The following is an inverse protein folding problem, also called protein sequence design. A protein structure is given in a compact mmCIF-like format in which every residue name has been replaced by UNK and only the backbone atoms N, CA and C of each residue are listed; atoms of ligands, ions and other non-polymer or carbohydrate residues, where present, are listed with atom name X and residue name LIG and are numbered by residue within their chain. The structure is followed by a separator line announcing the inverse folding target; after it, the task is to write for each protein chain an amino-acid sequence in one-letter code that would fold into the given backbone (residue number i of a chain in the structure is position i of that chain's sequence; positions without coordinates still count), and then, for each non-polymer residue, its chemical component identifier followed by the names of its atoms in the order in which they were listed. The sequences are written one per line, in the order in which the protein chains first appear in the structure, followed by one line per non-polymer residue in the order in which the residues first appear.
data_IF_733869707276
#
_entry.id   IF_733869707276
#
_cell.length_a   1.000
_cell.length_b   1.000
_cell.length_c   1.000
_cell.angle_alpha   90.00
_cell.angle_beta   90.00
_cell.angle_gamma   90.00
#
_symmetry.space_group_name_H-M   'P 1'
#
loop_
_entity.id
_entity.type
_entity.pdbx_description
1 polymer ?
#
# COMPACT_ATOMS: atom_id res chain seq x y z
N UNK A 1 -3.61 -15.17 -9.68
CA UNK A 1 -2.79 -13.56 -9.39
C UNK A 1 -3.45 -12.92 -8.69
N UNK A 2 -3.01 -12.39 -8.27
CA UNK A 2 -4.02 -10.97 -7.13
C UNK A 2 -4.91 -9.83 -8.02
N UNK A 3 -5.78 -9.49 -8.22
CA UNK A 3 -6.03 -8.51 -8.77
C UNK A 3 -5.40 -7.19 -8.41
N UNK A 4 -5.55 -6.39 -7.29
CA UNK A 4 -4.69 -5.52 -6.98
C UNK A 4 -3.09 -5.30 -7.28
N UNK A 5 -2.93 -6.78 -7.23
CA UNK A 5 -1.11 -6.49 -7.58
C UNK A 5 -0.72 -6.53 -8.92
N UNK A 6 -1.75 -6.80 -9.88
CA UNK A 6 -1.86 -6.63 -11.54
C UNK A 6 -1.78 -5.59 -11.78
N UNK A 7 -2.89 -4.63 -11.29
CA UNK A 7 -3.12 -3.11 -10.86
C UNK A 7 -1.52 -2.89 -10.83
N UNK A 8 -1.03 -2.84 -9.85
CA UNK A 8 0.19 -2.56 -9.42
C UNK A 8 1.52 -2.84 -10.40
N UNK A 9 1.86 -3.52 -11.03
CA UNK A 9 2.55 -4.05 -12.22
C UNK A 9 2.30 -3.08 -13.06
N UNK A 10 0.94 -3.36 -13.83
CA UNK A 10 0.34 -2.22 -14.81
C UNK A 10 1.12 -1.06 -14.52
N UNK A 11 0.71 -0.27 -13.21
CA UNK A 11 1.45 0.87 -13.15
C UNK A 11 3.14 0.96 -13.02
N UNK A 12 3.84 0.22 -12.38
CA UNK A 12 5.03 0.18 -12.88
C UNK A 12 5.90 -0.23 -14.38
N UNK A 13 4.89 -1.04 -15.37
CA UNK A 13 5.11 -1.34 -16.44
C UNK A 13 4.93 0.29 -17.33
N UNK A 14 4.26 0.90 -16.89
CA UNK A 14 3.47 2.33 -17.33
C UNK A 14 4.17 3.12 -17.23
N UNK A 15 4.62 3.31 -15.84
CA UNK A 15 6.14 4.50 -15.55
C UNK A 15 7.40 4.15 -15.25
N UNK A 16 7.47 3.15 -16.16
CA UNK A 16 9.22 2.54 -16.25
C UNK A 16 9.87 1.99 -14.52
N UNK A 17 8.82 2.12 -14.12
CA UNK A 17 9.57 1.17 -12.28
C UNK A 17 10.20 -0.21 -12.42
N UNK A 18 11.46 -0.37 -12.20
CA UNK A 18 11.85 -1.81 -12.64
C UNK A 18 11.24 -2.35 -11.60
N UNK A 19 10.83 -3.65 -12.27
CA UNK A 19 10.27 -4.86 -11.70
C UNK A 19 11.02 -5.95 -12.53
N UNK A 20 10.89 -7.39 -12.54
CA UNK A 20 11.26 -8.37 -13.37
C UNK A 20 10.27 -8.93 -13.68
N UNK A 21 10.43 -9.43 -14.96
CA UNK A 21 9.43 -10.51 -15.78
C UNK A 21 8.67 -11.53 -15.15
N UNK A 22 8.06 -11.29 -15.57
CA UNK A 22 7.09 -12.98 -14.22
C UNK A 22 7.55 -13.94 -15.21
N UNK A 23 7.92 -15.28 -14.62
CA UNK A 23 7.64 -15.30 -13.12
C UNK A 23 8.88 -15.44 -12.36
N UNK A 24 9.82 -14.59 -13.05
CA UNK A 24 11.35 -14.50 -12.40
C UNK A 24 11.25 -13.62 -11.33
N UNK A 25 12.26 -13.91 -9.86
CA UNK A 25 11.95 -13.61 -8.70
C UNK A 25 13.39 -12.58 -8.60
N UNK A 26 13.58 -11.70 -7.68
CA UNK A 26 14.63 -11.02 -7.21
C UNK A 26 14.57 -10.37 -5.25
N UNK A 27 15.42 -10.78 -5.14
CA UNK A 27 15.87 -9.91 -3.65
C UNK A 27 15.56 -8.11 -3.39
N UNK A 28 14.66 -7.50 -2.70
CA UNK A 28 15.29 -6.07 -3.16
C UNK A 28 16.37 -5.86 -2.46
N UNK A 29 16.88 -5.14 -3.11
CA UNK A 29 18.09 -4.37 -2.50
C UNK A 29 17.86 -3.36 -1.64
N UNK A 30 19.27 -3.46 -0.38
CA UNK A 30 18.55 -2.38 0.69
C UNK A 30 18.38 -1.00 0.70
N UNK A 31 19.15 -0.60 -0.39
CA UNK A 31 18.36 1.04 -1.08
C UNK A 31 17.43 0.88 -0.78
N UNK A 32 16.31 -0.56 -1.91
CA UNK A 32 15.28 -0.62 -2.31
C UNK A 32 14.54 -0.86 -1.06
N UNK A 33 14.94 -1.33 0.22
CA UNK A 33 14.11 -1.75 1.28
C UNK A 33 13.87 -0.98 2.18
N UNK A 34 14.75 0.56 2.29
CA UNK A 34 15.04 1.87 2.87
C UNK A 34 14.26 2.63 2.27
N UNK A 35 14.10 2.67 0.70
CA UNK A 35 12.93 3.54 0.23
C UNK A 35 11.27 2.95 0.61
N UNK A 36 11.29 1.21 0.80
CA UNK A 36 9.78 1.23 0.38
C UNK A 36 9.36 1.37 2.33
N UNK A 37 10.45 1.30 3.08
CA UNK A 37 10.30 1.34 4.23
C UNK A 37 9.90 3.26 4.58
N UNK A 38 10.46 3.58 4.06
CA UNK A 38 10.40 4.96 3.75
C UNK A 38 8.76 5.27 3.69
N UNK A 39 8.55 5.29 2.68
CA UNK A 39 7.12 5.07 2.33
C UNK A 39 6.18 4.51 2.78
N UNK A 40 6.35 4.02 3.23
CA UNK A 40 4.83 3.44 3.98
C UNK A 40 4.85 3.95 5.67
N UNK A 41 6.16 4.62 5.82
CA UNK A 41 6.29 4.90 7.38
C UNK A 41 5.33 6.88 7.25
N UNK A 42 5.76 7.16 5.88
CA UNK A 42 5.30 8.44 5.61
C UNK A 42 3.66 7.97 5.46
N UNK A 43 2.81 7.19 4.79
CA UNK A 43 1.61 6.63 4.71
C UNK A 43 1.04 6.03 6.28
N UNK A 44 1.81 5.60 6.74
CA UNK A 44 1.28 5.10 8.06
C UNK A 44 1.43 6.69 9.20
N UNK A 45 2.03 7.40 9.07
CA UNK A 45 1.80 8.78 9.65
C UNK A 45 0.70 9.50 9.56
N UNK A 46 0.26 9.60 7.83
CA UNK A 46 -1.10 10.20 7.18
C UNK A 46 -2.17 9.25 8.27
N UNK A 47 -1.76 7.59 7.88
CA UNK A 47 -3.07 7.03 8.45
C UNK A 47 -3.15 7.66 9.60
N UNK A 48 -2.44 7.06 10.49
CA UNK A 48 -2.52 7.41 12.33
C UNK A 48 -3.16 8.85 12.38
N UNK A 49 -2.90 9.80 11.91
CA UNK A 49 -2.97 11.23 11.81
C UNK A 49 -4.82 11.27 11.27
N UNK A 50 -5.09 10.46 10.41
CA UNK A 50 -6.34 10.29 9.89
C UNK A 50 -7.28 9.76 11.34
N UNK A 51 -6.81 8.57 11.23
CA UNK A 51 -7.51 7.86 13.11
C UNK A 51 -7.95 8.88 13.96
N UNK A 52 -6.57 9.57 14.26
CA UNK A 52 -6.94 10.52 15.73
C UNK A 52 -8.46 11.43 15.38
N UNK A 53 -8.03 11.71 13.74
CA UNK A 53 -9.51 12.59 13.58
C UNK A 53 -10.62 11.84 13.37
N UNK A 54 -11.05 10.73 13.71
CA UNK A 54 -11.76 9.55 13.53
C UNK A 54 -12.73 10.25 11.70
N UNK A 55 -11.63 10.66 10.64
CA UNK A 55 -11.77 10.86 9.15
C UNK A 55 -11.81 9.34 8.46
N UNK A 56 -13.17 8.84 8.72
CA UNK A 56 -13.56 7.33 7.73
C UNK A 56 -12.97 7.51 6.14
N UNK A 57 -13.01 8.81 5.36
CA UNK A 57 -12.13 8.66 3.95
C UNK A 57 -10.69 8.71 4.50
N UNK A 58 -10.67 9.54 5.32
CA UNK A 58 -9.08 9.22 5.42
C UNK A 58 -8.43 8.14 5.59
N UNK A 59 -8.79 7.44 6.44
CA UNK A 59 -8.35 6.16 7.11
C UNK A 59 -8.21 5.35 6.02
N UNK A 60 -9.86 4.87 5.31
CA UNK A 60 -9.56 4.25 3.81
C UNK A 60 -8.39 4.83 2.65
N UNK A 61 -8.32 5.77 2.93
CA UNK A 61 -7.08 6.46 1.93
C UNK A 61 -6.01 5.84 2.30
N UNK A 62 -5.60 6.19 3.81
CA UNK A 62 -4.38 6.13 4.36
C UNK A 62 -4.23 4.16 4.01
N UNK A 63 -5.59 3.44 4.12
CA UNK A 63 -5.24 1.70 4.45
C UNK A 63 -5.08 1.58 2.77
N UNK A 64 -5.34 2.11 1.67
CA UNK A 64 -5.21 2.27 0.65
C UNK A 64 -3.68 2.28 -0.27
N UNK A 65 -3.40 3.30 0.28
CA UNK A 65 -1.79 4.12 0.02
C UNK A 65 -0.77 3.26 0.74
N UNK A 66 -1.13 2.47 1.96
CA UNK A 66 -0.42 1.50 2.53
C UNK A 66 0.04 0.14 1.66
N UNK A 67 -1.49 -0.65 1.66
CA UNK A 67 -1.56 -1.59 0.54
C UNK A 67 -1.18 -1.51 -1.11
N UNK A 68 -1.25 -0.40 -1.26
CA UNK A 68 -0.55 -0.03 -2.73
C UNK A 68 1.46 -0.47 -2.80
N UNK A 69 1.59 0.86 -1.77
CA UNK A 69 3.09 0.53 -1.68
C UNK A 69 3.42 -0.64 -0.91
N UNK A 70 2.84 -1.93 -0.07
CA UNK A 70 2.99 -3.20 0.01
C UNK A 70 2.87 -3.53 -1.41
N UNK A 71 2.04 -4.02 -2.21
CA UNK A 71 2.05 -4.51 -3.03
C UNK A 71 3.37 -4.28 -3.66
N UNK A 72 3.55 -2.83 -4.06
CA UNK A 72 4.46 -2.34 -5.39
C UNK A 72 6.35 -2.84 -4.75
N UNK A 73 6.08 -3.38 -3.51
CA UNK A 73 6.92 -4.10 -2.70
C UNK A 73 7.44 -5.54 -3.55
N UNK A 74 5.90 -6.05 -3.49
CA UNK A 74 6.28 -7.50 -3.72
C UNK A 74 6.08 -7.21 -5.36
N UNK A 75 5.54 -6.10 -6.33
CA UNK A 75 5.85 -6.75 -7.35
C UNK A 75 7.11 -6.22 -7.90
N UNK A 76 8.40 -5.08 -7.32
CA UNK A 76 9.85 -5.18 -7.69
C UNK A 76 10.46 -6.29 -7.39
N UNK A 77 9.58 -7.05 -6.05
CA UNK A 77 10.43 -8.74 -6.46
C UNK A 77 9.78 -9.80 -7.41
N UNK A 78 9.15 -9.59 -7.53
CA UNK A 78 8.04 -10.84 -8.82
C UNK A 78 7.90 -11.25 -8.04
N UNK A 79 7.10 -11.28 -6.82
CA UNK A 79 6.90 -12.98 -6.02
C UNK A 79 5.35 -12.14 -6.59
N UNK A 80 3.98 -13.48 -5.99
CA UNK A 80 2.87 -13.03 -5.66
C UNK A 80 2.70 -13.23 -4.29
N UNK A 81 1.22 -12.35 -3.75
CA UNK A 81 0.33 -12.35 -3.09
C UNK A 81 0.35 -13.41 -1.90
N UNK A 82 1.06 -13.44 -0.82
CA UNK A 82 1.07 -14.85 -0.14
C UNK A 82 0.12 -14.68 0.97
N UNK A 83 -1.15 -15.88 0.91
CA UNK A 83 -1.42 -16.29 2.33
C UNK A 83 -1.54 -15.45 3.30
N UNK A 84 -1.33 -14.26 4.28
CA UNK A 84 -1.18 -14.62 5.58
C UNK A 84 -2.40 -14.33 6.31
N UNK A 85 -2.36 -14.81 7.60
CA UNK A 85 -3.43 -14.22 8.56
C UNK A 85 -3.06 -13.44 9.18
N UNK A 86 -3.65 -12.02 8.77
CA UNK A 86 -3.75 -10.79 9.78
C UNK A 86 -4.63 -11.25 10.52
N UNK A 87 -4.44 -11.17 12.17
CA UNK A 87 -5.15 -11.25 13.69
C UNK A 87 -4.84 -10.05 14.38
N UNK A 88 -6.09 -9.01 14.33
CA UNK A 88 -6.29 -7.99 15.12
C UNK A 88 -7.46 -7.99 16.06
N UNK A 89 -7.90 -7.72 17.20
CA UNK A 89 -8.67 -7.28 18.24
C UNK A 89 -9.66 -6.78 17.38
N UNK A 90 -11.13 -7.09 17.38
CA UNK A 90 -11.93 -6.45 17.02
C UNK A 90 -12.74 -6.00 18.18
N UNK A 91 -11.88 -5.25 19.23
CA UNK A 91 -12.54 -4.90 20.73
C UNK A 91 -12.90 -3.17 20.56
N UNK A 92 -13.05 -2.55 19.48
CA UNK A 92 -13.58 -1.61 18.92
C UNK A 92 -12.49 -0.59 19.47
N UNK A 93 -11.67 -0.58 19.63
CA UNK A 93 -10.32 0.31 19.94
C UNK A 93 -9.58 0.76 19.07
N UNK A 94 -9.36 1.88 18.98
CA UNK A 94 -8.61 2.66 17.97
C UNK A 94 -6.91 2.30 18.19
N UNK A 95 -6.68 2.23 19.73
CA UNK A 95 -5.59 2.10 19.94
C UNK A 95 -4.45 0.70 19.65
N UNK A 96 -5.35 -0.73 19.62
CA UNK A 96 -5.29 -1.94 18.89
C UNK A 96 -4.88 -1.61 17.31
N UNK A 97 -6.18 -0.78 16.44
CA UNK A 97 -5.49 -1.00 15.23
C UNK A 97 -4.63 0.12 14.49
N UNK A 98 -3.72 1.14 15.34
CA UNK A 98 -2.70 1.83 15.38
C UNK A 98 -1.51 0.83 15.23
N UNK A 99 -1.35 0.06 16.69
CA UNK A 99 -0.67 -0.88 17.06
C UNK A 99 -0.57 -1.65 16.58
N UNK A 100 -1.21 -2.45 16.04
CA UNK A 100 -1.02 -3.42 14.52
C UNK A 100 -0.95 -3.14 13.06
N UNK A 101 -1.14 -1.55 13.09
CA UNK A 101 -0.51 -0.74 11.66
C UNK A 101 1.26 -1.24 11.78
N UNK A 102 1.43 -0.12 13.30
CA UNK A 102 2.65 -0.10 13.24
C UNK A 102 3.39 -0.99 13.55
N UNK A 103 3.07 -2.24 13.69
CA UNK A 103 3.64 -3.56 13.71
C UNK A 103 4.36 -4.26 12.56
N UNK A 104 2.69 -4.18 11.63
CA UNK A 104 3.13 -4.53 10.13
C UNK A 104 4.22 -3.82 9.38
N UNK A 105 3.71 -2.39 9.34
CA UNK A 105 4.89 -1.66 8.64
C UNK A 105 6.10 -1.47 9.18
N UNK A 106 6.62 -1.42 10.71
CA UNK A 106 7.67 -2.20 11.11
C UNK A 106 8.42 -3.79 10.85
N UNK A 107 7.82 -5.00 10.51
CA UNK A 107 8.00 -5.81 9.59
C UNK A 107 8.29 -6.16 8.42
N UNK A 108 8.00 -4.67 7.65
CA UNK A 108 8.56 -5.08 6.12
C UNK A 108 10.12 -4.70 5.99
N UNK A 109 10.35 -3.73 7.38
CA UNK A 109 12.27 -3.96 6.93
C UNK A 109 12.81 -4.56 6.34
N UNK A 110 12.08 -5.76 6.68
CA UNK A 110 12.88 -7.27 6.31
C UNK A 110 12.77 -7.20 5.00
N UNK A 111 12.21 -6.23 4.21
CA UNK A 111 12.09 -6.68 2.50
C UNK A 111 11.50 -8.26 2.28
N UNK A 112 10.78 -8.51 2.99
CA UNK A 112 10.00 -10.38 2.09
C UNK A 112 8.91 -9.87 1.85
N UNK A 113 8.35 -10.90 1.14
CA UNK A 113 6.91 -10.91 0.45
C UNK A 113 5.87 -11.53 1.43
N UNK A 114 6.30 -12.03 2.56
CA UNK A 114 5.39 -12.47 3.36
C UNK A 114 5.27 -11.41 4.11
N UNK A 115 5.45 -10.19 4.46
CA UNK A 115 5.49 -9.04 5.55
C UNK A 115 4.61 -7.92 4.64
N UNK A 116 4.95 -7.70 3.60
CA UNK A 116 4.17 -7.29 2.51
C UNK A 116 3.12 -8.00 2.22
N UNK A 117 2.74 -8.84 2.07
CA UNK A 117 1.39 -9.58 2.04
C UNK A 117 0.64 -9.57 3.13
N UNK A 118 1.01 -9.76 4.69
CA UNK A 118 0.77 -9.52 5.45
C UNK A 118 0.23 -8.07 6.19
N UNK A 119 0.68 -7.24 5.79
CA UNK A 119 0.49 -5.51 5.79
C UNK A 119 -0.29 -5.30 4.56
N UNK A 120 -0.61 -5.89 3.52
CA UNK A 120 -1.69 -5.66 2.40
C UNK A 120 -2.83 -5.60 2.98
N UNK A 121 -3.00 -7.43 3.17
CA UNK A 121 -4.31 -8.05 3.99
C UNK A 121 -4.60 -7.51 5.52
N UNK A 122 -3.75 -6.72 5.97
CA UNK A 122 -4.18 -6.14 7.56
C UNK A 122 -5.28 -4.56 6.59
N UNK A 123 -4.73 -4.17 5.88
CA UNK A 123 -5.48 -3.21 5.28
C UNK A 123 -6.75 -3.63 4.38
N UNK A 124 -6.89 -4.72 3.94
CA UNK A 124 -8.32 -5.30 3.32
C UNK A 124 -9.45 -5.52 4.92
N UNK A 125 -8.47 -6.16 5.50
CA UNK A 125 -9.48 -6.42 6.55
C UNK A 125 -9.97 -5.33 7.81
N UNK A 126 -8.94 -4.12 7.81
CA UNK A 126 -9.56 -3.24 8.98
C UNK A 126 -10.37 -2.14 7.41
N UNK A 127 -10.20 -1.85 6.02
CA UNK A 127 -11.50 -1.63 5.52
C UNK A 127 -12.60 -1.90 5.80
N UNK A 128 -12.45 -3.40 5.61
CA UNK A 128 -14.02 -3.49 5.25
C UNK A 128 -14.53 -4.32 7.36
N UNK A 129 -13.51 -3.98 8.33
CA UNK A 129 -14.02 -4.56 9.78
C UNK A 129 -13.89 -3.45 10.36
N UNK A 130 -12.99 -2.36 10.62
CA UNK A 130 -12.72 -1.04 11.07
C UNK A 130 -13.92 0.43 10.15
N UNK A 131 -13.49 0.26 9.18
CA UNK A 131 -14.05 1.71 8.33
C UNK A 131 -15.56 1.36 7.95
N UNK A 132 -15.96 -0.15 7.74
CA UNK A 132 -16.80 -0.13 7.29
C UNK A 132 -16.87 -0.03 5.48
N UNK A 133 -15.81 -0.76 4.74
CA UNK A 133 -15.83 0.30 3.18
C UNK A 133 -15.62 -1.19 2.21
N UNK A 134 -15.95 -1.01 1.28
CA UNK A 134 -14.94 -1.76 0.06
C UNK A 134 -14.11 -1.68 -0.62
N UNK A 135 -12.85 -2.05 -0.03
CA UNK A 135 -11.74 -2.06 -0.25
C UNK A 135 -11.60 -2.23 -1.73
N UNK A 136 -12.03 -3.13 -2.42
CA UNK A 136 -11.97 -3.39 -4.24
C UNK A 136 -11.91 -1.97 -4.75
N UNK A 137 -13.19 -1.37 -4.27
CA UNK A 137 -13.91 -0.05 -5.10
C UNK A 137 -12.86 1.26 -4.70
N UNK A 138 -12.49 1.16 -3.48
CA UNK A 138 -11.47 2.40 -3.35
C UNK A 138 -10.16 1.89 -3.67
N UNK A 139 -9.85 0.51 -3.85
CA UNK A 139 -8.25 0.51 -4.23
C UNK A 139 -8.20 0.68 -6.13
N UNK A 140 -9.71 0.67 -6.39
CA UNK A 140 -9.55 1.00 -7.82
C UNK A 140 -9.58 2.08 -8.37
N UNK A 141 -10.88 2.79 -7.57
CA UNK A 141 -10.36 4.56 -7.29
C UNK A 141 -9.10 5.20 -7.27
N UNK A 142 -8.20 4.59 -6.03
CA UNK A 142 -7.06 5.45 -6.30
C UNK A 142 -6.30 4.80 -7.26
N UNK A 143 -6.05 3.97 -7.88
CA UNK A 143 -5.15 3.55 -9.13
C UNK A 143 -5.67 4.35 -9.80
N UNK A 144 -6.91 4.52 -10.62
CA UNK A 144 -7.55 4.96 -11.97
C UNK A 144 -7.01 6.59 -11.38
N UNK A 145 -7.18 7.05 -10.47
CA UNK A 145 -6.31 8.56 -10.21
C UNK A 145 -4.70 8.49 -10.21
N UNK A 146 -4.25 7.51 -9.55
CA UNK A 146 -3.24 7.51 -9.81
C UNK A 146 -2.18 7.85 -11.68
N UNK A 147 -3.03 6.78 -12.31
CA UNK A 147 -3.23 6.28 -13.83
C UNK A 147 -3.33 7.89 -14.64
N UNK A 148 -4.14 9.13 -14.13
CA UNK A 148 -4.23 10.08 -14.33
C UNK A 148 -3.02 10.79 -14.36
N UNK A 149 -2.72 10.88 -12.85
CA UNK A 149 -2.16 11.95 -12.19
C UNK A 149 -0.37 12.14 -12.54
N UNK A 150 -0.24 10.99 -12.74
CA UNK A 150 1.03 10.60 -12.63
C UNK A 150 1.82 11.22 -14.10
N UNK A 151 2.82 12.13 -14.04
CA UNK A 151 3.42 12.54 -14.83
C UNK A 151 5.13 11.77 -15.39
N UNK A 152 5.04 11.57 -16.68
CA UNK A 152 6.36 11.36 -17.17
C UNK A 152 7.29 12.18 -17.00
N UNK A 153 8.27 11.73 -15.44
CA UNK A 153 9.33 12.52 -15.77
C UNK A 153 10.47 11.59 -15.31
N UNK A 154 11.63 12.04 -16.89
CA UNK A 154 12.64 11.31 -16.85
C UNK A 154 14.19 11.13 -15.99
N UNK A 155 14.30 10.70 -15.14
CA UNK A 155 15.58 10.51 -14.23
C UNK A 155 15.58 9.38 -13.36
N UNK A 156 17.00 9.25 -13.19
CA UNK A 156 17.83 8.21 -12.89
C UNK A 156 18.31 8.12 -11.15
N UNK A 157 18.40 9.21 -10.40
CA UNK A 157 18.44 9.73 -9.07
C UNK A 157 17.37 8.71 -8.32
N UNK A 158 17.92 8.47 -7.17
CA UNK A 158 17.44 8.01 -6.17
C UNK A 158 15.99 9.25 -5.50
N UNK A 159 16.11 10.60 -5.87
CA UNK A 159 15.03 11.45 -4.98
C UNK A 159 14.29 11.47 -6.29
N UNK A 160 14.63 11.39 -7.58
CA UNK A 160 13.26 10.67 -8.89
C UNK A 160 12.68 9.62 -8.88
N UNK A 161 13.29 8.32 -7.98
CA UNK A 161 12.72 7.29 -8.01
C UNK A 161 11.72 7.49 -6.69
N UNK A 162 11.93 7.98 -5.69
CA UNK A 162 11.27 8.17 -4.52
C UNK A 162 9.87 9.13 -5.40
N UNK A 163 10.33 10.20 -5.86
CA UNK A 163 9.23 11.14 -6.01
C UNK A 163 8.31 10.69 -6.91
N UNK A 164 8.86 9.51 -8.02
CA UNK A 164 7.52 8.48 -8.97
C UNK A 164 6.94 8.04 -8.48
N UNK A 165 7.11 6.78 -7.32
CA UNK A 165 7.06 6.37 -6.17
C UNK A 165 5.76 6.67 -5.11
N UNK A 166 5.89 7.89 -5.22
CA UNK A 166 5.46 9.15 -3.64
C UNK A 166 4.14 8.56 -4.84
N UNK A 167 2.85 8.53 -4.02
CA UNK A 167 1.69 8.26 -4.33
C UNK A 167 0.87 9.90 -4.54
N UNK A 168 0.20 10.54 -5.54
CA UNK A 168 -0.42 11.44 -5.52
C UNK A 168 -1.58 12.01 -4.58
N UNK A 169 -2.25 12.81 -4.53
CA UNK A 169 -3.21 13.03 -3.18
C UNK A 169 -4.38 11.98 -3.95
N UNK A 170 -4.83 11.50 -3.38
CA UNK A 170 -5.78 10.20 -2.87
C UNK A 170 -7.53 11.25 -3.62
N UNK A 171 -7.90 10.60 -4.05
CA UNK A 171 -9.09 11.27 -4.79
C UNK A 171 -10.28 11.17 -3.67
N UNK A 172 -11.65 11.47 -3.82
CA UNK A 172 -12.53 11.31 -2.74
C UNK A 172 -13.10 9.92 -2.77
N UNK A 173 -12.98 8.97 -1.61
CA UNK A 173 -13.25 8.01 -1.64
C UNK A 173 -14.59 7.54 -0.85
N UNK A 174 -15.66 8.68 -0.65
CA UNK A 174 -16.52 8.93 0.03
C UNK A 174 -17.66 7.47 -0.64
N UNK A 175 -17.38 7.14 -2.12
CA UNK A 175 -18.82 5.93 -2.94
C UNK A 175 -18.62 4.90 -2.40
N UNK A 176 -16.92 4.73 -1.62
CA UNK A 176 -16.70 3.27 -1.55
C UNK A 176 -16.80 2.89 0.66
N UNK A 177 -17.81 3.91 0.95
CA UNK A 177 -18.07 3.48 2.43
C UNK A 177 -19.26 3.05 1.91
N UNK A 178 -19.59 1.75 3.24
CA UNK A 178 -21.04 1.41 3.26
C UNK A 178 -21.69 2.19 4.09
N UNK A 179 -22.97 2.45 3.98
CA UNK A 179 -24.43 3.23 4.85
C UNK A 179 -24.58 2.49 6.06
#
# INVERSE_FOLDING_TARGET
MNLHLQLVRDFHEHFGIDQPDYPETRHLSDMDIVMRQALLMDCGSETFKAITTGDLVKILSGLVDLAYNALAAIACRGDDVVNSSAQWRRDGSVLPVMQVISDRINACNSGETVDYSALYKLCEQLASAFVNADFDQAFRMVHQNIMVQAVREGGSSYRQRLARETLPATPDLSDALYE
#
